data_IF_025457220900
#
_entry.id   IF_025457220900
#
_cell.length_a   1.000
_cell.length_b   1.000
_cell.length_c   1.000
_cell.angle_alpha   90.00
_cell.angle_beta   90.00
_cell.angle_gamma   90.00
#
_symmetry.space_group_name_H-M   'P 1'
#
loop_
_entity.id
_entity.type
_entity.pdbx_description
1 polymer ?
#
# COMPACT_ATOMS: atom_id res chain seq x y z
N UNK A 1 -19.31 14.11 8.45
CA UNK A 1 -18.31 13.66 7.74
C UNK A 1 -17.22 13.13 8.82
N UNK A 2 -17.83 11.58 8.98
CA UNK A 2 -17.24 10.95 10.10
C UNK A 2 -16.42 9.42 9.15
N UNK A 3 -16.52 9.51 7.85
CA UNK A 3 -16.12 8.15 7.26
C UNK A 3 -14.82 8.37 7.35
N UNK A 4 -13.98 6.85 7.79
CA UNK A 4 -13.12 6.93 7.80
C UNK A 4 -12.36 5.11 7.24
N UNK A 5 -11.25 5.08 6.73
CA UNK A 5 -10.87 3.88 6.33
C UNK A 5 -9.92 3.33 7.71
N UNK A 6 -10.00 2.50 8.12
CA UNK A 6 -8.70 1.51 9.29
C UNK A 6 -8.22 0.09 8.10
N UNK A 7 -7.16 0.87 7.18
CA UNK A 7 -6.40 -0.16 6.36
C UNK A 7 -5.32 -0.93 6.87
N UNK A 8 -5.85 -1.92 6.82
CA UNK A 8 -5.01 -3.59 7.42
C UNK A 8 -3.05 -3.35 6.16
N UNK A 9 -2.27 -2.84 7.21
CA UNK A 9 -1.22 -3.01 6.85
C UNK A 9 -0.31 -4.48 7.52
N UNK A 10 0.07 -5.47 6.58
CA UNK A 10 1.01 -6.51 7.25
C UNK A 10 2.59 -5.71 7.67
N UNK A 11 2.71 -5.90 8.87
CA UNK A 11 4.00 -5.15 9.06
C UNK A 11 5.64 -6.57 9.08
N UNK A 12 5.41 -7.45 9.34
CA UNK A 12 5.83 -8.36 9.52
C UNK A 12 6.47 -9.20 8.41
N UNK A 13 6.06 -8.73 7.10
CA UNK A 13 6.17 -9.28 5.52
C UNK A 13 7.13 -8.92 5.27
N UNK A 14 8.07 -9.42 5.01
CA UNK A 14 9.77 -9.47 4.30
C UNK A 14 10.07 -9.17 2.48
N UNK A 15 9.19 -10.03 1.66
CA UNK A 15 8.94 -9.97 0.16
C UNK A 15 7.60 -9.33 -0.05
N UNK A 16 6.77 -8.93 0.46
CA UNK A 16 5.38 -8.03 0.16
C UNK A 16 5.96 -6.38 -0.50
N UNK A 17 5.03 -5.57 -1.00
CA UNK A 17 4.29 -4.76 -0.98
C UNK A 17 4.61 -3.24 0.12
N UNK A 18 4.60 -3.95 1.72
CA UNK A 18 4.65 -3.69 2.59
C UNK A 18 6.11 -3.88 3.35
N UNK A 19 6.88 -3.02 3.90
CA UNK A 19 8.45 -3.09 4.30
C UNK A 19 8.72 -1.93 5.36
N UNK A 20 9.29 -2.83 6.68
CA UNK A 20 10.05 -1.60 7.08
C UNK A 20 10.97 -0.71 7.14
N UNK A 21 11.20 0.14 7.13
CA UNK A 21 12.62 0.83 6.77
C UNK A 21 13.03 2.02 8.17
N UNK A 22 14.34 2.22 8.27
CA UNK A 22 14.60 2.98 9.49
C UNK A 22 15.81 4.00 8.81
N UNK A 23 14.90 5.68 8.98
CA UNK A 23 15.93 6.66 8.14
C UNK A 23 16.44 7.42 9.34
N UNK A 24 17.95 7.97 9.04
CA UNK A 24 18.80 8.40 10.30
C UNK A 24 18.40 9.98 10.38
N UNK A 25 18.73 10.53 8.90
CA UNK A 25 17.20 11.87 9.53
C UNK A 25 16.60 12.02 7.87
N UNK A 26 15.72 13.11 7.93
CA UNK A 26 14.20 13.55 7.25
C UNK A 26 15.16 13.34 5.90
N UNK A 27 16.16 13.87 5.96
CA UNK A 27 16.93 13.98 4.25
C UNK A 27 17.97 12.23 3.60
N UNK A 28 17.69 11.57 4.52
CA UNK A 28 18.82 10.05 4.15
C UNK A 28 17.70 9.00 3.34
N UNK A 29 18.55 8.43 3.16
CA UNK A 29 17.96 7.01 2.67
C UNK A 29 17.43 6.41 3.49
N UNK A 30 16.52 5.82 4.16
CA UNK A 30 16.02 4.53 4.83
C UNK A 30 16.56 3.20 4.32
N UNK A 31 17.06 2.32 5.41
CA UNK A 31 17.93 1.18 5.16
C UNK A 31 16.52 0.48 5.80
N UNK A 32 16.49 -1.08 5.07
CA UNK A 32 15.54 -1.74 5.18
C UNK A 32 15.84 -2.57 6.74
N UNK A 33 14.43 -2.67 7.96
CA UNK A 33 15.16 -3.24 9.03
C UNK A 33 13.94 -5.01 9.77
N UNK A 34 14.52 -5.22 9.89
CA UNK A 34 13.79 -7.07 10.33
C UNK A 34 12.45 -6.21 11.64
N UNK A 35 11.55 -6.19 11.56
CA UNK A 35 10.65 -5.75 12.56
C UNK A 35 10.30 -6.52 13.61
N UNK A 36 10.26 -7.93 13.24
CA UNK A 36 10.50 -8.93 14.64
C UNK A 36 11.67 -8.82 15.22
N UNK A 37 12.85 -8.03 15.39
CA UNK A 37 13.48 -8.36 15.79
C UNK A 37 14.14 -6.41 16.75
N UNK A 38 13.30 -5.83 16.36
CA UNK A 38 13.75 -4.53 16.68
C UNK A 38 12.43 -3.61 17.39
N UNK A 39 12.92 -3.20 18.45
CA UNK A 39 11.68 -2.15 18.71
C UNK A 39 11.58 -0.87 17.90
N UNK A 40 10.35 -0.27 17.56
CA UNK A 40 10.08 0.49 16.91
C UNK A 40 9.81 2.14 17.52
N UNK A 41 10.27 2.99 16.78
CA UNK A 41 10.87 4.00 17.25
C UNK A 41 10.45 5.36 16.28
N UNK A 42 10.35 6.07 16.54
CA UNK A 42 10.16 7.61 15.66
C UNK A 42 10.82 7.43 14.19
N UNK A 43 12.05 7.01 14.14
CA UNK A 43 12.82 6.78 12.18
C UNK A 43 12.25 5.98 12.53
N UNK A 44 11.58 5.02 12.53
CA UNK A 44 10.61 3.87 11.23
C UNK A 44 9.46 4.13 10.52
N UNK A 45 9.63 4.05 9.50
CA UNK A 45 8.52 4.23 8.66
C UNK A 45 7.99 3.12 7.77
N UNK A 46 6.48 2.98 7.24
CA UNK A 46 6.21 1.97 6.83
C UNK A 46 6.47 2.47 4.94
N UNK A 47 7.26 1.60 4.36
CA UNK A 47 7.35 1.70 2.90
C UNK A 47 6.39 0.82 2.42
N UNK A 48 5.20 1.35 1.60
CA UNK A 48 4.21 1.03 0.84
C UNK A 48 4.71 1.26 -0.78
N UNK A 49 4.63 0.12 -1.22
CA UNK A 49 4.77 0.65 -3.16
C UNK A 49 3.24 0.26 -3.47
N UNK A 50 2.46 1.50 -3.34
CA UNK A 50 1.03 1.33 -2.89
C UNK A 50 0.51 1.12 -4.53
N UNK A 51 -0.30 0.82 -5.13
CA UNK A 51 -0.89 0.21 -6.89
C UNK A 51 -2.59 0.94 -6.73
N UNK A 52 -2.74 1.47 -8.27
CA UNK A 52 -4.28 1.72 -8.31
C UNK A 52 -5.35 1.03 -9.06
N UNK A 53 -4.67 -0.03 -9.67
CA UNK A 53 -5.30 -1.19 -10.13
C UNK A 53 -4.91 -2.62 -9.99
N UNK A 54 -5.99 -3.37 -10.52
CA UNK A 54 -5.53 -4.82 -10.54
C UNK A 54 -6.40 -5.51 -11.72
N UNK A 55 -5.86 -6.56 -11.82
CA UNK A 55 -6.12 -7.43 -13.11
C UNK A 55 -7.28 -7.96 -12.73
N UNK A 56 -8.43 -7.68 -13.24
CA UNK A 56 -10.00 -8.23 -12.52
C UNK A 56 -10.41 -9.66 -13.20
N UNK A 57 -11.05 -10.49 -12.95
CA UNK A 57 -11.44 -11.78 -13.55
C UNK A 57 -12.45 -11.58 -14.48
N UNK A 58 -13.14 -12.39 -14.91
CA UNK A 58 -14.30 -12.10 -16.10
C UNK A 58 -15.62 -11.25 -15.61
N UNK A 59 -16.38 -11.11 -15.03
CA UNK A 59 -17.37 -10.32 -13.78
C UNK A 59 -16.79 -9.31 -12.77
N UNK A 60 -15.62 -9.10 -12.36
CA UNK A 60 -15.61 -7.94 -11.95
C UNK A 60 -14.59 -6.79 -11.90
N UNK A 61 -14.60 -6.87 -13.71
CA UNK A 61 -14.03 -5.48 -14.10
C UNK A 61 -14.57 -4.07 -14.13
N UNK A 62 -13.74 -3.41 -14.13
CA UNK A 62 -14.52 -1.86 -13.65
C UNK A 62 -14.06 -1.28 -15.20
N UNK A 63 -13.00 -1.50 -16.10
CA UNK A 63 -12.86 -0.58 -17.04
C UNK A 63 -11.59 -1.41 -17.72
N UNK A 64 -10.80 -1.31 -18.93
CA UNK A 64 -10.30 -1.70 -20.03
C UNK A 64 -9.16 -1.10 -19.11
N UNK A 65 -7.81 -1.34 -18.70
CA UNK A 65 -6.71 -0.37 -18.86
C UNK A 65 -6.24 -0.62 -20.59
N UNK A 66 -4.67 0.25 -20.72
CA UNK A 66 -3.93 0.74 -21.61
C UNK A 66 -3.59 -0.20 -22.21
N UNK A 67 -3.66 -1.88 -21.57
CA UNK A 67 -2.61 -2.95 -22.07
C UNK A 67 -3.69 -3.72 -22.64
N UNK A 68 -4.99 -3.36 -22.66
CA UNK A 68 -6.04 -4.29 -23.24
C UNK A 68 -6.31 -5.27 -22.03
N UNK A 69 -6.28 -5.02 -21.02
CA UNK A 69 -6.53 -6.05 -20.00
C UNK A 69 -7.73 -5.29 -19.17
N UNK A 70 -8.89 -6.22 -18.86
CA UNK A 70 -9.80 -5.64 -17.56
C UNK A 70 -9.14 -5.43 -16.49
N UNK A 71 -9.53 -4.65 -16.03
CA UNK A 71 -8.69 -4.09 -14.83
C UNK A 71 -10.27 -3.61 -13.59
N UNK A 72 -9.29 -3.98 -12.45
CA UNK A 72 -10.73 -2.97 -11.45
C UNK A 72 -10.25 -2.03 -10.22
N UNK A 73 -10.71 -1.71 -9.76
CA UNK A 73 -10.03 -0.73 -8.35
C UNK A 73 -9.57 -1.65 -7.51
N UNK A 74 -8.42 -0.89 -7.18
CA UNK A 74 -7.42 -1.44 -6.09
C UNK A 74 -6.98 -0.59 -5.29
N UNK A 75 -6.31 -0.45 -3.90
CA UNK A 75 -6.21 -0.03 -2.92
C UNK A 75 -5.89 1.63 -3.54
N UNK A 76 -5.00 2.24 -3.68
CA UNK A 76 -5.58 3.79 -4.25
C UNK A 76 -6.87 4.16 -4.54
N UNK A 77 -7.36 3.80 -5.81
CA UNK A 77 -8.42 3.98 -6.33
C UNK A 77 -9.53 3.79 -5.75
N UNK A 78 -9.29 2.23 -4.99
CA UNK A 78 -10.81 2.06 -4.59
C UNK A 78 -10.59 2.74 -3.56
N UNK A 79 -9.59 3.52 -2.25
CA UNK A 79 -9.81 4.43 -1.48
C UNK A 79 -10.56 5.50 -1.81
N UNK A 80 -10.27 5.94 -2.77
CA UNK A 80 -10.59 7.71 -3.16
C UNK A 80 -12.15 7.15 -4.00
N UNK A 81 -12.22 6.08 -4.51
CA UNK A 81 -14.06 5.96 -4.71
C UNK A 81 -14.85 5.68 -3.33
N UNK A 82 -14.67 4.84 -2.38
CA UNK A 82 -15.04 5.16 -1.30
C UNK A 82 -15.21 6.13 -0.55
N UNK A 83 -14.47 6.97 -0.07
CA UNK A 83 -14.70 8.32 0.03
C UNK A 83 -15.55 9.07 -1.08
N UNK A 84 -15.70 9.27 -2.31
CA UNK A 84 -16.28 10.26 -3.09
C UNK A 84 -17.82 9.11 -2.90
N UNK A 85 -18.33 8.13 -2.85
CA UNK A 85 -19.23 7.39 -2.54
C UNK A 85 -19.99 7.77 -1.14
#
# INVERSE_FOLDING_TARGET
>A
MNFKIDYELPLTSVAGKIRIKQRSTFNDYGLPVAPTKININVKHYVEWQIGYDMVAGKNDGNFIGANGKDKKLYELSDIIFQFFK
#
